data_IF_141678081363
#
_entry.id   IF_141678081363
#
_cell.length_a   1.000
_cell.length_b   1.000
_cell.length_c   1.000
_cell.angle_alpha   90.00
_cell.angle_beta   90.00
_cell.angle_gamma   90.00
#
_symmetry.space_group_name_H-M   'P 1'
#
loop_
_entity.id
_entity.type
_entity.pdbx_description
1 polymer ?
#
# COMPACT_ATOMS: atom_id res chain seq x y z
N UNK A 1 5.90 7.16 -2.48
CA UNK A 1 6.93 7.30 -1.93
C UNK A 1 7.12 5.70 -0.65
N UNK A 2 8.40 5.52 -0.44
CA UNK A 2 8.18 4.46 0.71
C UNK A 2 9.15 4.92 2.16
N UNK A 3 8.40 5.50 2.99
CA UNK A 3 9.63 6.26 4.35
C UNK A 3 9.38 5.17 5.42
N UNK A 4 11.09 5.67 5.95
CA UNK A 4 11.12 4.74 7.35
C UNK A 4 10.86 5.92 8.54
N UNK A 5 9.89 5.47 9.33
CA UNK A 5 9.35 6.29 10.28
C UNK A 5 10.02 5.99 11.29
N UNK A 6 11.15 6.59 12.81
CA UNK A 6 11.52 6.19 14.01
C UNK A 6 9.94 5.44 14.71
N UNK A 7 9.63 4.89 15.30
CA UNK A 7 8.51 4.30 16.36
C UNK A 7 7.53 3.29 15.85
N UNK A 8 7.37 4.28 14.32
CA UNK A 8 6.31 3.68 13.66
C UNK A 8 6.40 2.48 12.53
N UNK A 9 8.11 2.45 11.82
CA UNK A 9 8.43 1.63 11.06
C UNK A 9 8.32 2.14 9.74
N UNK A 10 7.93 0.75 8.65
CA UNK A 10 7.60 1.32 6.94
C UNK A 10 6.46 1.90 6.46
N UNK A 11 6.27 3.28 6.44
CA UNK A 11 4.82 4.36 5.39
C UNK A 11 5.24 4.12 3.95
N UNK A 12 4.30 3.48 3.13
CA UNK A 12 4.67 4.07 1.93
C UNK A 12 3.08 4.64 1.71
N UNK A 13 3.75 5.36 0.34
CA UNK A 13 2.91 7.08 0.32
C UNK A 13 2.35 6.36 -0.80
N UNK A 14 0.76 6.76 -1.23
CA UNK A 14 0.55 6.96 -2.38
C UNK A 14 -0.78 7.34 -2.80
N UNK A 15 -1.54 7.44 -3.82
CA UNK A 15 -3.13 7.48 -3.75
C UNK A 15 -3.14 6.17 -3.88
N UNK A 16 -4.60 6.47 -3.34
CA UNK A 16 -5.62 5.21 -3.28
C UNK A 16 -6.78 5.56 -5.19
N UNK A 17 -6.20 4.90 -6.33
CA UNK A 17 -7.06 4.66 -7.21
C UNK A 17 -8.43 4.12 -7.26
N UNK A 18 -8.28 2.84 -7.06
CA UNK A 18 -9.52 2.12 -7.23
C UNK A 18 -9.67 1.14 -5.48
N UNK A 19 -10.87 0.76 -4.74
CA UNK A 19 -11.39 0.34 -3.87
C UNK A 19 -11.23 1.26 -2.70
N UNK A 20 -11.55 0.70 -1.32
CA UNK A 20 -11.31 0.82 -0.08
C UNK A 20 -9.75 0.61 0.65
N UNK A 21 -9.33 1.51 1.40
CA UNK A 21 -8.17 0.99 2.34
C UNK A 21 -8.50 1.25 3.63
N UNK A 22 -8.21 0.05 4.29
CA UNK A 22 -8.38 -0.11 5.66
C UNK A 22 -7.31 -0.40 6.74
N UNK A 23 -7.30 0.22 7.96
CA UNK A 23 -6.40 -0.51 9.28
C UNK A 23 -7.29 -1.70 9.29
N UNK A 24 -6.11 -2.72 9.08
CA UNK A 24 -6.25 -4.83 9.16
C UNK A 24 -6.64 -4.49 8.07
N UNK A 25 -6.70 -4.06 6.78
CA UNK A 25 -6.71 -5.11 5.51
C UNK A 25 -5.48 -5.58 5.12
N UNK A 26 -5.42 -6.85 4.81
CA UNK A 26 -3.96 -7.71 4.28
C UNK A 26 -4.33 -6.91 2.61
N UNK A 27 -3.06 -6.51 2.73
CA UNK A 27 -2.43 -5.65 0.89
C UNK A 27 -1.39 -6.96 0.70
N UNK A 28 -1.67 -7.02 -0.51
CA UNK A 28 -0.63 -8.08 -1.57
C UNK A 28 0.36 -6.22 -2.54
N UNK A 29 1.48 -6.56 -2.27
CA UNK A 29 2.46 -5.67 -2.93
C UNK A 29 2.62 -6.10 -4.13
N UNK A 30 2.40 -5.68 -5.29
CA UNK A 30 2.96 -6.05 -6.54
C UNK A 30 4.41 -5.24 -7.29
N UNK A 31 5.29 -5.61 -8.06
CA UNK A 31 5.27 -6.99 -8.93
C UNK A 31 6.01 -8.25 -7.74
N UNK A 32 6.03 -7.70 -6.47
CA UNK A 32 7.06 -8.41 -5.61
C UNK A 32 6.35 -9.89 -4.79
N UNK A 33 4.80 -9.38 -4.92
CA UNK A 33 4.25 -10.62 -4.09
C UNK A 33 4.01 -10.48 -2.97
N UNK A 34 4.73 -9.58 -1.99
CA UNK A 34 4.68 -9.52 -0.72
C UNK A 34 3.42 -9.02 -0.16
N UNK A 35 3.13 -9.74 0.67
CA UNK A 35 1.96 -9.58 1.90
C UNK A 35 1.88 -8.91 3.09
N UNK A 36 1.30 -8.29 3.71
CA UNK A 36 1.00 -7.70 5.01
C UNK A 36 0.04 -6.88 4.96
N UNK A 37 0.47 -6.88 6.69
CA UNK A 37 -1.04 -5.89 7.29
C UNK A 37 -0.78 -4.94 7.05
N UNK A 38 -1.88 -3.91 7.14
CA UNK A 38 -1.66 -2.56 7.46
C UNK A 38 -2.51 -1.82 8.71
N UNK A 39 -1.62 -1.57 9.36
CA UNK A 39 -1.72 -1.51 10.66
C UNK A 39 -2.46 0.21 11.14
N UNK A 40 -2.15 1.39 10.06
CA UNK A 40 -3.05 2.37 10.06
C UNK A 40 -3.09 3.12 8.90
N UNK A 41 -4.07 3.44 8.49
CA UNK A 41 -3.94 4.70 7.22
C UNK A 41 -3.66 6.44 7.69
N UNK A 42 -3.34 7.40 7.23
CA UNK A 42 -3.20 8.60 7.65
C UNK A 42 -3.33 8.79 6.65
N UNK A 43 -4.04 10.37 6.27
CA UNK A 43 -4.01 12.22 5.49
C UNK A 43 -3.76 13.24 6.32
N UNK A 44 -2.41 13.88 5.79
CA UNK A 44 -2.29 15.17 6.44
C UNK A 44 -2.31 15.08 7.79
N UNK A 45 -1.79 14.14 8.64
CA UNK A 45 -1.32 13.84 10.04
C UNK A 45 -2.85 13.88 10.80
N UNK A 46 -3.93 13.02 10.14
CA UNK A 46 -5.23 12.30 10.48
C UNK A 46 -4.72 11.21 10.32
N UNK A 47 -5.02 10.29 11.18
CA UNK A 47 -5.67 8.77 11.26
C UNK A 47 -7.24 8.61 11.09
N UNK A 48 -7.11 7.65 9.59
CA UNK A 48 -8.41 7.67 8.89
C UNK A 48 -8.86 6.04 9.52
N UNK A 49 -10.14 6.26 9.30
CA UNK A 49 -10.61 5.07 9.11
C UNK A 49 -10.86 4.28 8.02
N UNK A 50 -10.82 4.96 7.02
CA UNK A 50 -10.65 4.50 5.88
C UNK A 50 -10.43 5.77 4.81
N UNK A 51 -9.66 4.68 3.62
CA UNK A 51 -9.21 5.97 2.51
C UNK A 51 -10.21 5.47 1.26
N UNK A 52 -10.80 6.57 0.56
CA UNK A 52 -10.88 6.24 -0.73
C UNK A 52 -10.56 6.98 -1.85
N UNK A 53 -10.80 6.52 -2.87
CA UNK A 53 -10.19 6.76 -4.17
C UNK A 53 -10.10 8.18 -4.51
N UNK A 54 -9.01 8.76 -4.83
CA UNK A 54 -8.72 10.10 -4.66
C UNK A 54 -7.53 10.56 -3.15
N UNK A 55 -8.20 9.99 -2.34
CA UNK A 55 -7.20 10.17 -1.33
C UNK A 55 -5.50 9.91 -1.19
N UNK A 56 -4.71 11.32 -1.06
CA UNK A 56 -3.16 10.50 -0.62
C UNK A 56 -3.31 10.30 0.55
N UNK A 57 -2.75 8.77 0.67
CA UNK A 57 -2.64 8.65 1.81
C UNK A 57 -0.80 7.97 2.17
N UNK A 58 -0.76 8.21 3.28
CA UNK A 58 0.84 7.58 4.28
C UNK A 58 -0.33 6.07 4.98
N UNK A 59 0.11 4.70 4.88
CA UNK A 59 -0.38 3.69 5.78
C UNK A 59 1.16 2.99 6.22
N UNK A 60 0.77 2.33 7.80
CA UNK A 60 1.98 1.74 7.93
C UNK A 60 1.65 0.11 7.74
N UNK A 61 2.91 -0.34 7.74
CA UNK A 61 2.70 -1.80 7.74
C UNK A 61 4.00 -2.98 7.95
N UNK A 62 3.14 -3.99 8.83
CA UNK A 62 3.75 -4.58 10.08
C UNK A 62 5.12 -5.41 8.79
N UNK A 63 6.27 -5.44 10.21
CA UNK A 63 7.69 -6.44 9.08
C UNK A 63 7.97 -6.31 7.91
N UNK A 64 7.85 -5.37 7.00
CA UNK A 64 7.98 -4.99 6.01
C UNK A 64 9.36 -3.90 5.91
N UNK A 65 10.68 -4.10 5.31
CA UNK A 65 11.51 -3.48 5.50
C UNK A 65 11.48 -2.22 4.40
N UNK A 66 11.60 -1.24 4.04
CA UNK A 66 11.75 -0.20 3.20
C UNK A 66 12.53 -0.26 1.93
N UNK A 67 13.25 -1.64 2.67
CA UNK A 67 13.95 -2.14 0.95
C UNK A 67 13.48 -2.65 0.45
N UNK A 68 12.13 -3.26 0.78
CA UNK A 68 11.95 -4.61 0.13
C UNK A 68 10.20 -3.64 -0.40
N UNK A 69 10.16 -2.57 -0.42
CA UNK A 69 8.91 -2.17 -1.42
C UNK A 69 9.89 -0.55 -2.24
N UNK A 70 9.10 -0.18 -2.93
CA UNK A 70 9.86 1.06 -3.79
C UNK A 70 8.86 1.32 -4.41
N UNK A 71 9.27 3.28 -4.84
CA UNK A 71 7.99 3.60 -5.70
C UNK A 71 7.33 2.99 -7.04
N UNK A 72 6.31 3.04 -7.56
CA UNK A 72 5.70 2.11 -8.15
C UNK A 72 5.17 1.05 -8.01
N UNK A 73 5.74 0.52 -7.32
CA UNK A 73 4.73 -0.86 -6.59
C UNK A 73 3.15 -0.35 -6.84
N UNK A 74 2.46 -1.42 -6.81
CA UNK A 74 1.10 -1.45 -6.86
C UNK A 74 0.65 -2.04 -5.48
N UNK A 75 -0.25 -1.56 -4.48
CA UNK A 75 -0.45 -2.21 -3.46
C UNK A 75 -2.15 -2.41 -3.58
N UNK A 76 -2.85 -4.02 -3.17
CA UNK A 76 -4.15 -4.02 -3.51
C UNK A 76 -4.28 -5.09 -2.13
N UNK A 77 -5.80 -5.29 -2.13
CA UNK A 77 -6.49 -6.38 -1.03
C UNK A 77 -5.99 -7.85 -1.47
N UNK A 78 -5.41 -8.36 -0.43
CA UNK A 78 -4.74 -9.87 -0.87
C UNK A 78 -5.64 -10.81 -1.25
N UNK A 79 -6.97 -10.31 -0.69
CA UNK A 79 -8.16 -11.54 -0.52
C UNK A 79 -9.11 -11.01 -1.96
N UNK A 80 -8.73 -10.02 -2.39
CA UNK A 80 -9.84 -9.12 -3.55
C UNK A 80 -9.37 -8.66 -4.73
N UNK A 81 -8.57 -10.08 -5.48
CA UNK A 81 -8.44 -9.92 -6.87
C UNK A 81 -6.71 -9.07 -6.55
N UNK A 82 -5.53 -9.74 -6.05
CA UNK A 82 -4.79 -9.30 -5.93
C UNK A 82 -3.74 -8.67 -6.96
N UNK A 83 -3.19 -7.42 -7.30
CA UNK A 83 -2.46 -7.14 -7.78
C UNK A 83 -0.97 -8.07 -8.23
N UNK A 84 -0.80 -8.55 -9.77
CA UNK A 84 0.22 -9.17 -10.17
C UNK A 84 1.26 -8.40 -10.93
N UNK A 85 2.67 -9.03 -10.87
CA UNK A 85 3.22 -8.07 -12.02
C UNK A 85 2.82 -8.55 -13.51
N UNK A 86 3.01 -7.58 -14.21
CA UNK A 86 3.35 -8.21 -15.84
C UNK A 86 4.57 -8.35 -16.84
N UNK A 87 4.71 -9.00 -17.24
CA UNK A 87 5.83 -9.61 -17.88
C UNK A 87 5.59 -8.82 -18.91
N UNK A 88 4.68 -8.56 -20.26
CA UNK A 88 4.05 -8.07 -20.95
C UNK A 88 2.69 -7.78 -21.18
N UNK A 89 2.21 -6.52 -22.18
CA UNK A 89 0.64 -6.32 -22.58
C UNK A 89 0.72 -5.79 -23.91
N UNK A 90 -0.40 -5.99 -24.70
CA UNK A 90 -0.33 -5.64 -26.01
C UNK A 90 -1.44 -4.35 -25.64
N UNK A 91 -1.14 -2.72 -26.18
CA UNK A 91 -1.51 -1.45 -26.24
C UNK A 91 -2.02 -1.28 -27.70
N UNK A 92 -2.43 -0.43 -27.79
CA UNK A 92 -3.41 0.46 -29.17
C UNK A 92 -2.13 1.13 -29.57
#
# INVERSE_FOLDING_TARGET
DVYKIGGIGTVPVGRVETGVLKPGTVVTFAPAGLTTEVKSVEMHHEALVEAVPGDNVGFNVKNVSVKELRRGYVAGDSKNNPPKGAADFNAQ
#
